data_IF_544434870022
#
_entry.id   IF_544434870022
#
_cell.length_a   1.000
_cell.length_b   1.000
_cell.length_c   1.000
_cell.angle_alpha   90.00
_cell.angle_beta   90.00
_cell.angle_gamma   90.00
#
_symmetry.space_group_name_H-M   'P 1'
#
loop_
_entity.id
_entity.type
_entity.pdbx_description
1 polymer ?
#
# COMPACT_ATOMS: atom_id res chain seq x y z
N UNK A 1 -25.97 -25.25 20.27
CA UNK A 1 -24.61 -24.83 19.29
C UNK A 1 -25.09 -24.44 17.73
N UNK A 2 -26.13 -23.61 17.41
CA UNK A 2 -25.95 -23.69 15.94
C UNK A 2 -24.85 -23.82 15.08
N UNK A 3 -25.14 -24.27 13.90
CA UNK A 3 -24.59 -24.56 13.17
C UNK A 3 -24.47 -22.96 11.82
N UNK A 4 -23.32 -22.45 11.97
CA UNK A 4 -23.87 -20.59 11.29
C UNK A 4 -23.57 -21.34 9.64
N UNK A 5 -25.00 -21.87 9.14
CA UNK A 5 -24.83 -21.80 7.87
C UNK A 5 -24.16 -21.06 7.08
N UNK A 6 -22.89 -20.48 6.75
CA UNK A 6 -22.40 -19.76 6.17
C UNK A 6 -22.37 -20.36 4.57
N UNK A 7 -22.90 -18.91 3.47
CA UNK A 7 -23.45 -18.92 2.26
C UNK A 7 -22.24 -19.75 1.46
N UNK A 8 -22.22 -21.03 0.92
CA UNK A 8 -21.05 -21.76 0.34
C UNK A 8 -21.04 -20.55 -1.16
N UNK A 9 -19.66 -20.24 -1.60
CA UNK A 9 -19.70 -19.72 -2.57
C UNK A 9 -19.68 -20.33 -3.76
N UNK A 10 -20.20 -20.51 -4.49
CA UNK A 10 -20.02 -21.36 -5.59
C UNK A 10 -19.12 -20.94 -6.86
N UNK A 11 -17.91 -21.55 -6.60
CA UNK A 11 -16.93 -20.70 -7.31
C UNK A 11 -17.32 -21.85 -9.18
N UNK A 12 -17.00 -21.11 -10.05
CA UNK A 12 -17.25 -21.44 -11.25
C UNK A 12 -16.11 -22.37 -11.71
N UNK A 13 -16.97 -23.10 -12.82
CA UNK A 13 -15.61 -24.27 -13.37
C UNK A 13 -14.89 -23.85 -14.31
N UNK A 14 -14.60 -22.80 -14.44
CA UNK A 14 -13.19 -21.84 -14.79
C UNK A 14 -13.82 -20.46 -14.04
N UNK A 15 -12.25 -20.08 -13.20
CA UNK A 15 -12.16 -19.07 -12.76
C UNK A 15 -12.08 -17.85 -13.65
N UNK A 16 -13.46 -16.71 -13.66
CA UNK A 16 -13.07 -15.67 -14.22
C UNK A 16 -12.34 -14.55 -13.78
N UNK A 17 -12.20 -13.43 -13.87
CA UNK A 17 -11.29 -12.38 -13.03
C UNK A 17 -10.84 -11.42 -13.91
N UNK A 18 -10.05 -10.18 -13.53
CA UNK A 18 -9.46 -9.25 -14.37
C UNK A 18 -8.26 -8.80 -13.37
N UNK A 19 -7.65 -8.43 -14.59
CA UNK A 19 -5.90 -8.26 -13.98
C UNK A 19 -5.86 -6.59 -14.36
N UNK A 20 -5.70 -5.82 -13.72
CA UNK A 20 -5.01 -4.30 -14.31
C UNK A 20 -3.37 -4.27 -13.61
N UNK A 21 -2.73 -3.23 -14.21
CA UNK A 21 -1.59 -3.01 -13.62
C UNK A 21 -1.17 -1.27 -13.85
N UNK A 22 -0.98 -1.21 -13.35
CA UNK A 22 -0.44 0.73 -12.92
C UNK A 22 0.78 1.16 -12.28
N UNK A 23 1.34 2.30 -12.50
CA UNK A 23 1.91 2.46 -11.59
C UNK A 23 1.35 3.77 -10.55
N UNK A 24 1.70 3.31 -9.08
CA UNK A 24 1.55 4.64 -8.37
C UNK A 24 2.57 5.34 -7.71
N UNK A 25 3.18 6.36 -7.74
CA UNK A 25 4.34 6.78 -7.00
C UNK A 25 5.50 6.65 -7.54
N UNK A 26 5.55 6.10 -9.02
CA UNK A 26 6.21 5.50 -9.55
C UNK A 26 6.92 3.93 -9.41
N UNK A 27 6.06 3.23 -8.43
CA UNK A 27 6.02 1.63 -7.89
C UNK A 27 4.61 1.27 -8.91
N UNK A 28 5.19 0.07 -8.86
CA UNK A 28 4.51 -0.82 -10.20
C UNK A 28 3.35 -1.75 -9.31
N UNK A 29 2.77 -2.00 -9.57
CA UNK A 29 1.16 -2.77 -9.11
C UNK A 29 0.64 -3.28 -10.10
N UNK A 30 -0.09 -4.73 -9.40
CA UNK A 30 -0.90 -5.72 -10.18
C UNK A 30 -2.02 -6.00 -9.23
N UNK A 31 -3.24 -5.52 -9.94
CA UNK A 31 -4.44 -5.79 -9.12
C UNK A 31 -5.16 -7.28 -9.41
N UNK A 32 -5.29 -7.72 -9.05
CA UNK A 32 -5.68 -9.18 -9.94
C UNK A 32 -7.33 -9.22 -9.10
N UNK A 33 -8.22 -10.21 -9.59
CA UNK A 33 -9.86 -10.46 -8.98
C UNK A 33 -9.93 -11.69 -9.48
N UNK A 34 -10.96 -12.53 -8.75
CA UNK A 34 -11.16 -13.47 -9.32
C UNK A 34 -13.11 -13.37 -8.90
N UNK A 35 -13.82 -13.78 -9.72
CA UNK A 35 -14.86 -13.59 -9.91
C UNK A 35 -15.60 -14.83 -9.83
N UNK A 36 -17.29 -14.76 -8.61
CA UNK A 36 -18.06 -15.63 -9.45
C UNK A 36 -18.97 -15.80 -10.17
N UNK A 37 -19.70 -16.73 -10.34
CA UNK A 37 -20.63 -16.80 -11.34
C UNK A 37 -21.56 -15.75 -11.61
N UNK A 38 -21.57 -14.77 -10.81
CA UNK A 38 -22.19 -13.63 -11.07
C UNK A 38 -21.41 -12.41 -11.58
N UNK A 39 -20.34 -12.63 -11.60
CA UNK A 39 -19.64 -11.40 -12.10
C UNK A 39 -19.10 -10.55 -11.06
N UNK A 40 -19.28 -11.12 -9.58
CA UNK A 40 -18.79 -10.62 -8.60
C UNK A 40 -17.37 -10.37 -8.00
N UNK A 41 -16.55 -9.95 -7.62
CA UNK A 41 -15.37 -10.67 -6.68
C UNK A 41 -15.65 -11.31 -5.55
N UNK A 42 -14.77 -12.01 -5.78
CA UNK A 42 -14.72 -13.00 -4.07
C UNK A 42 -13.15 -13.28 -3.81
N UNK A 43 -12.30 -12.71 -4.68
CA UNK A 43 -10.99 -13.11 -4.32
C UNK A 43 -10.27 -11.45 -4.72
N UNK A 44 -9.52 -10.76 -3.81
CA UNK A 44 -8.60 -9.65 -4.61
C UNK A 44 -7.27 -10.12 -4.02
N UNK A 45 -6.54 -9.75 -5.43
CA UNK A 45 -4.84 -9.91 -5.26
C UNK A 45 -4.07 -9.03 -5.45
N UNK A 46 -2.99 -8.06 -4.38
CA UNK A 46 -2.75 -6.73 -4.68
C UNK A 46 -1.04 -7.43 -4.78
N UNK A 47 -0.54 -7.30 -6.26
CA UNK A 47 1.19 -7.73 -5.99
C UNK A 47 2.00 -6.35 -6.49
N UNK A 48 3.30 -6.34 -5.67
CA UNK A 48 4.36 -5.15 -5.92
C UNK A 48 5.47 -5.84 -5.96
N UNK A 49 6.11 -5.16 -7.40
CA UNK A 49 7.45 -5.70 -8.06
C UNK A 49 8.63 -5.22 -6.90
N UNK A 50 8.52 -4.03 -6.58
CA UNK A 50 10.01 -3.22 -5.99
C UNK A 50 9.83 -3.23 -4.52
N UNK A 51 9.10 -3.38 -4.16
CA UNK A 51 8.87 -3.52 -2.31
C UNK A 51 9.84 -4.38 -1.21
N UNK A 52 9.78 -4.17 -0.79
CA UNK A 52 10.51 -5.34 0.24
C UNK A 52 10.06 -6.21 0.88
N UNK A 53 10.13 -7.32 1.30
CA UNK A 53 9.47 -8.79 1.99
C UNK A 53 8.54 -8.35 3.02
N UNK A 54 8.55 -7.63 3.79
CA UNK A 54 7.70 -7.87 4.88
C UNK A 54 6.71 -6.85 4.59
N UNK A 55 6.70 -5.65 3.23
CA UNK A 55 5.75 -4.92 2.73
C UNK A 55 4.82 -5.59 1.61
N UNK A 56 5.45 -6.53 1.09
CA UNK A 56 4.58 -7.70 0.22
C UNK A 56 3.88 -8.38 1.40
N UNK A 57 4.13 -9.48 2.21
CA UNK A 57 3.79 -9.90 3.01
C UNK A 57 2.33 -9.37 3.97
N UNK A 58 2.86 -7.72 4.10
CA UNK A 58 1.11 -7.33 4.65
C UNK A 58 0.64 -6.75 3.97
N UNK A 59 0.74 -6.63 2.86
CA UNK A 59 -0.09 -6.46 1.59
C UNK A 59 -0.97 -7.60 1.30
N UNK A 60 -0.30 -9.19 1.04
CA UNK A 60 -0.60 -10.65 1.01
C UNK A 60 -1.67 -10.80 2.06
N UNK A 61 -1.31 -10.73 3.55
CA UNK A 61 -1.92 -10.93 4.38
C UNK A 61 -3.68 -10.04 4.72
N UNK A 62 -3.20 -8.64 4.05
CA UNK A 62 -4.50 -7.89 4.33
C UNK A 62 -5.93 -8.12 2.50
N UNK A 63 -4.71 -8.07 1.71
CA UNK A 63 -5.90 -9.23 0.47
C UNK A 63 -6.54 -10.57 0.57
N UNK A 64 -5.84 -11.07 1.18
CA UNK A 64 -6.12 -12.32 2.09
C UNK A 64 -7.92 -12.43 2.95
N UNK A 65 -7.51 -11.30 3.69
CA UNK A 65 -8.62 -10.80 4.97
C UNK A 65 -9.97 -10.51 4.00
N UNK A 66 -9.88 -9.80 3.14
CA UNK A 66 -10.53 -9.08 2.64
C UNK A 66 -11.14 -10.40 1.65
N UNK A 67 -10.30 -11.00 1.09
CA UNK A 67 -11.26 -11.98 0.01
C UNK A 67 -12.01 -13.03 0.69
N UNK A 68 -11.19 -13.44 2.13
CA UNK A 68 -12.15 -14.21 2.86
C UNK A 68 -13.46 -13.64 3.15
N UNK A 69 -13.33 -12.08 3.51
CA UNK A 69 -14.61 -11.12 3.88
C UNK A 69 -15.63 -11.40 2.59
N UNK A 70 -15.48 -10.44 1.49
CA UNK A 70 -15.78 -10.93 0.21
C UNK A 70 -16.45 -12.68 0.27
N UNK A 71 -15.96 -13.37 0.08
CA UNK A 71 -16.67 -14.84 0.08
C UNK A 71 -17.60 -14.96 0.89
N UNK A 72 -17.30 -14.47 2.05
CA UNK A 72 -18.26 -14.60 3.57
C UNK A 72 -19.85 -13.64 3.22
N UNK A 73 -19.59 -12.81 2.33
CA UNK A 73 -20.52 -12.09 2.09
C UNK A 73 -20.58 -10.64 2.58
N UNK A 74 -19.70 -9.96 2.84
CA UNK A 74 -19.30 -8.70 2.72
C UNK A 74 -19.63 -8.22 1.61
N UNK A 75 -20.32 -7.07 1.20
CA UNK A 75 -19.97 -5.80 0.26
C UNK A 75 -18.54 -5.32 -0.05
N UNK A 76 -18.31 -5.57 -1.36
CA UNK A 76 -17.43 -4.86 -1.77
C UNK A 76 -17.03 -3.38 -1.27
N UNK A 77 -18.45 -3.08 -1.56
CA UNK A 77 -18.77 -1.31 -0.84
C UNK A 77 -18.39 -1.28 0.56
N UNK A 78 -18.45 -1.47 1.17
CA UNK A 78 -17.46 -1.51 2.82
C UNK A 78 -16.06 -1.76 2.24
N UNK A 79 -15.62 -2.47 1.96
CA UNK A 79 -14.12 -2.74 1.69
C UNK A 79 -13.65 -1.06 0.83
N UNK A 80 -14.65 -0.52 0.01
CA UNK A 80 -14.46 0.84 -1.06
C UNK A 80 -14.05 2.03 0.17
N UNK A 81 -15.47 1.91 0.50
CA UNK A 81 -15.42 3.30 1.87
C UNK A 81 -14.69 3.14 2.57
N UNK A 82 -13.73 1.87 3.38
CA UNK A 82 -12.93 1.64 4.47
C UNK A 82 -11.56 1.78 3.77
N UNK A 83 -11.10 1.59 2.20
CA UNK A 83 -9.88 1.48 2.01
C UNK A 83 -9.58 2.91 0.95
N UNK A 84 -10.60 3.30 -0.08
CA UNK A 84 -10.13 4.51 -0.76
C UNK A 84 -9.85 5.61 0.15
N UNK A 85 -8.90 6.44 -0.47
CA UNK A 85 -8.25 7.37 0.20
C UNK A 85 -7.14 7.33 1.13
N UNK A 86 -7.27 6.21 1.56
CA UNK A 86 -6.34 5.43 3.12
C UNK A 86 -4.61 6.14 2.33
N UNK A 87 -3.66 6.73 3.37
CA UNK A 87 -3.00 7.81 3.17
C UNK A 87 -1.41 6.94 3.69
N UNK A 88 -0.60 6.15 2.75
CA UNK A 88 0.71 5.49 3.21
C UNK A 88 1.48 5.75 1.74
N UNK A 89 2.47 5.51 2.04
CA UNK A 89 3.40 4.96 0.53
C UNK A 89 3.77 3.90 0.41
N UNK A 90 3.80 3.41 -1.33
CA UNK A 90 3.91 5.07 -2.15
C UNK A 90 2.18 5.55 -2.36
N UNK A 91 2.91 6.41 -3.11
CA UNK A 91 1.33 7.62 -3.06
C UNK A 91 1.68 8.73 -4.54
N UNK A 92 0.91 9.49 -5.10
CA UNK A 92 1.31 10.05 -6.31
C UNK A 92 0.73 9.90 -7.61
N UNK A 93 1.17 10.48 -8.12
CA UNK A 93 0.58 10.24 -9.66
C UNK A 93 0.28 8.75 -10.59
N UNK A 94 -0.50 8.04 -10.94
CA UNK A 94 -1.10 6.99 -11.08
C UNK A 94 -0.83 6.72 -12.90
N UNK A 95 0.15 5.88 -13.18
CA UNK A 95 0.47 5.83 -14.71
C UNK A 95 -0.29 4.31 -15.11
N UNK A 96 -0.69 4.11 -16.30
CA UNK A 96 -1.16 3.18 -16.79
C UNK A 96 -2.92 2.77 -16.44
N UNK A 97 -4.28 3.97 -15.71
CA UNK A 97 -4.58 3.91 -15.55
C UNK A 97 -5.31 5.05 -16.02
N UNK A 98 -6.18 5.10 -17.28
CA UNK A 98 -6.63 6.66 -17.78
C UNK A 98 -7.93 7.03 -17.10
N UNK A 99 -8.50 6.45 -16.05
CA UNK A 99 -9.62 6.97 -15.41
C UNK A 99 -8.99 7.45 -13.67
N UNK A 100 -7.91 6.87 -13.40
CA UNK A 100 -7.46 7.73 -12.19
C UNK A 100 -6.04 8.00 -12.25
N UNK A 101 -5.86 8.89 -12.26
CA UNK A 101 -4.65 10.19 -12.58
C UNK A 101 -3.96 10.27 -10.96
N UNK A 102 -4.47 9.60 -9.76
CA UNK A 102 -3.28 10.38 -8.72
C UNK A 102 -4.02 9.00 -7.58
N UNK A 103 -3.30 8.94 -6.37
CA UNK A 103 -3.85 7.99 -5.84
C UNK A 103 -3.10 8.16 -4.26
N UNK A 104 -3.85 8.31 -2.97
CA UNK A 104 -2.80 8.67 -2.50
C UNK A 104 -2.17 7.35 -1.25
N UNK A 105 -2.67 6.12 -1.96
CA UNK A 105 -1.97 4.88 -1.59
C UNK A 105 -1.81 3.74 -3.17
N UNK A 106 -1.29 2.79 -2.72
CA UNK A 106 -2.11 1.53 -3.42
C UNK A 106 -3.25 1.22 -3.36
N UNK A 107 -3.14 1.14 -2.03
CA UNK A 107 -4.79 0.40 -1.61
C UNK A 107 -5.76 2.10 -2.02
N UNK A 108 -5.55 3.13 -1.94
CA UNK A 108 -6.52 3.70 -2.63
C UNK A 108 -6.36 3.90 -4.04
N UNK A 109 -5.70 3.77 -4.66
CA UNK A 109 -5.89 3.14 -6.50
C UNK A 109 -6.48 1.93 -6.19
N UNK A 110 -6.43 0.49 -5.75
CA UNK A 110 -6.83 -0.87 -6.16
C UNK A 110 -8.15 -0.17 -6.31
N UNK A 111 -8.85 0.20 -4.79
CA UNK A 111 -10.18 0.42 -4.38
C UNK A 111 -11.10 1.00 -5.14
N UNK A 112 -10.28 2.14 -5.01
CA UNK A 112 -11.48 3.36 -5.89
C UNK A 112 -11.49 2.51 -8.13
N UNK A 113 -10.12 1.49 -8.01
CA UNK A 113 -10.41 0.97 -9.38
C UNK A 113 -10.97 0.07 -9.61
N UNK A 114 -11.67 -0.75 -8.28
CA UNK A 114 -12.93 -1.90 -7.85
C UNK A 114 -14.06 -1.75 -8.08
N UNK A 115 -14.21 -0.29 -7.14
CA UNK A 115 -15.27 0.57 -6.94
C UNK A 115 -16.05 1.08 -8.58
N UNK A 116 -15.43 1.49 -9.38
CA UNK A 116 -15.71 1.90 -10.75
C UNK A 116 -15.90 0.66 -11.60
N UNK A 117 -15.07 -0.93 -11.68
CA UNK A 117 -15.33 -1.96 -12.31
C UNK A 117 -16.44 -2.41 -12.05
N UNK A 118 -16.68 -2.54 -10.63
CA UNK A 118 -17.75 -3.90 -9.86
C UNK A 118 -18.87 -2.97 -9.37
N UNK A 119 -18.71 -1.37 -8.93
CA UNK A 119 -19.71 -1.08 -8.41
C UNK A 119 -20.43 -0.04 -9.36
N UNK A 120 -19.64 0.16 -10.77
CA UNK A 120 -19.85 1.47 -11.53
C UNK A 120 -19.83 2.91 -10.77
N UNK A 121 -18.90 3.23 -9.85
CA UNK A 121 -18.72 4.44 -9.30
C UNK A 121 -17.60 5.24 -9.66
N UNK A 122 -18.14 6.46 -10.37
CA UNK A 122 -17.58 7.45 -10.88
C UNK A 122 -17.19 8.58 -10.38
N UNK A 123 -18.14 8.83 -9.12
CA UNK A 123 -17.67 9.57 -8.41
C UNK A 123 -17.14 9.93 -7.48
N UNK A 124 -15.67 8.49 -7.46
CA UNK A 124 -14.71 8.75 -6.77
C UNK A 124 -13.55 10.03 -7.23
N UNK A 125 -13.48 10.79 -7.12
CA UNK A 125 -12.73 11.85 -7.51
C UNK A 125 -11.11 11.67 -7.12
N UNK A 126 -9.90 11.97 -7.96
CA UNK A 126 -9.20 12.25 -7.70
C UNK A 126 -8.37 13.17 -6.72
N UNK A 127 -7.45 12.62 -5.83
CA UNK A 127 -7.01 13.48 -5.12
C UNK A 127 -6.04 14.99 -5.21
N UNK A 128 -6.02 15.58 -4.43
CA UNK A 128 -4.90 16.43 -5.28
C UNK A 128 -3.10 15.77 -5.03
N UNK A 129 -2.83 16.77 -5.05
CA UNK A 129 -0.79 16.57 -4.93
C UNK A 129 -0.68 16.87 -3.78
N UNK A 130 -1.49 17.61 -2.81
CA UNK A 130 -1.28 17.57 -1.29
C UNK A 130 -1.87 16.54 -0.54
N UNK A 131 -3.10 15.86 -1.18
CA UNK A 131 -2.93 14.55 -0.34
C UNK A 131 -2.27 13.61 -1.05
N UNK A 132 -1.49 13.43 -1.75
CA UNK A 132 -0.64 12.56 -2.23
C UNK A 132 1.20 13.03 -1.57
N UNK A 133 0.92 13.70 -1.10
CA UNK A 133 2.45 14.21 0.07
C UNK A 133 2.70 13.13 0.79
N UNK A 134 3.64 12.73 1.02
CA UNK A 134 3.85 11.75 2.04
C UNK A 134 3.48 12.58 3.85
N UNK A 135 2.56 11.60 4.33
CA UNK A 135 2.71 12.29 5.62
C UNK A 135 4.29 12.24 6.11
N UNK A 136 4.28 13.29 6.24
CA UNK A 136 5.62 13.66 7.33
C UNK A 136 5.71 13.19 8.36
N UNK A 137 5.69 11.95 8.61
CA UNK A 137 6.62 11.46 10.16
C UNK A 137 7.52 11.99 10.42
N UNK A 138 7.58 13.05 11.01
CA UNK A 138 8.98 13.76 11.13
C UNK A 138 8.64 15.20 10.23
N UNK A 139 7.61 15.92 9.95
CA UNK A 139 7.90 17.24 9.66
C UNK A 139 8.71 17.75 10.44
N UNK A 140 10.44 17.79 10.43
CA UNK A 140 11.32 18.64 11.51
C UNK A 140 10.67 19.72 11.51
N UNK A 141 9.80 19.73 12.62
CA UNK A 141 9.73 21.18 13.37
C UNK A 141 10.76 20.87 14.22
N UNK A 142 11.77 22.07 13.96
CA UNK A 142 12.76 22.13 14.86
C UNK A 142 12.41 22.19 16.14
N UNK A 143 12.06 21.10 16.92
CA UNK A 143 11.66 20.75 18.14
C UNK A 143 13.10 21.56 18.83
N UNK A 144 13.43 22.21 19.34
CA UNK A 144 13.82 22.97 20.23
C UNK A 144 14.85 21.69 20.94
N UNK A 145 15.72 21.41 21.24
CA UNK A 145 16.28 20.03 22.21
C UNK A 145 15.85 20.01 23.53
N UNK A 146 15.03 18.90 23.42
CA UNK A 146 14.45 18.63 24.73
C UNK A 146 15.11 18.64 25.54
N UNK A 147 16.58 19.05 25.70
CA UNK A 147 17.35 19.30 26.75
C UNK A 147 18.60 20.19 26.00
N UNK A 148 18.74 20.67 27.07
CA UNK A 148 20.25 21.94 26.64
C UNK A 148 21.21 21.07 27.06
N UNK A 149 21.78 20.50 26.12
CA UNK A 149 23.06 19.52 26.13
C UNK A 149 24.07 20.45 25.72
N UNK A 150 24.67 21.13 26.38
CA UNK A 150 25.84 22.25 26.14
C UNK A 150 26.80 20.97 26.05
N UNK A 151 26.70 20.81 25.03
CA UNK A 151 28.00 19.64 24.10
C UNK A 151 29.03 21.50 23.29
N UNK A 152 29.68 21.26 24.04
CA UNK A 152 31.48 21.90 23.64
C UNK A 152 31.50 21.30 22.14
N UNK A 153 31.24 22.85 21.22
CA UNK A 153 30.76 22.80 19.96
C UNK A 153 32.15 22.22 19.04
N UNK A 154 33.23 21.65 19.56
CA UNK A 154 34.33 21.12 19.31
C UNK A 154 34.99 20.20 20.29
N UNK A 155 34.84 18.87 20.17
CA UNK A 155 36.08 17.86 20.69
C UNK A 155 36.92 18.06 19.67
N UNK A 156 38.07 18.59 19.52
CA UNK A 156 39.52 17.88 18.76
C UNK A 156 39.60 16.51 18.11
N UNK A 157 39.46 16.49 17.20
CA UNK A 157 39.59 15.41 16.50
C UNK A 157 41.01 14.22 16.98
N UNK A 158 40.85 13.13 17.37
CA UNK A 158 42.29 12.09 18.23
C UNK A 158 43.15 12.45 16.89
N UNK A 159 44.43 12.78 16.81
CA UNK A 159 45.48 12.64 16.53
C UNK A 159 46.00 11.54 16.60
N UNK A 160 45.95 10.63 15.10
CA UNK A 160 46.19 9.56 14.69
C UNK A 160 47.69 9.28 15.03
N UNK A 161 47.45 8.62 16.10
CA UNK A 161 49.33 8.37 16.70
C UNK A 161 49.80 7.04 15.57
N UNK A 162 50.27 7.69 14.10
CA UNK A 162 51.25 7.03 12.90
C UNK A 162 51.88 6.18 14.07
N UNK A 163 51.76 5.16 14.10
CA UNK A 163 52.70 3.63 14.46
C UNK A 163 54.01 3.78 13.66
N UNK A 164 55.00 3.90 13.39
CA UNK A 164 55.88 3.72 12.91
C UNK A 164 56.49 1.98 13.12
N UNK A 165 56.42 1.74 11.76
CA UNK A 165 56.77 0.11 12.19
C UNK A 165 58.47 0.53 11.54
N UNK A 166 59.28 -0.05 12.58
CA UNK A 166 60.74 -0.17 12.53
C UNK A 166 60.47 -1.77 12.27
N UNK A 167 60.81 -1.88 10.66
CA UNK A 167 61.67 -3.20 9.86
C UNK A 167 63.30 -3.59 11.13
N UNK A 168 63.37 -4.39 11.42
CA UNK A 168 64.54 -5.51 12.32
C UNK A 168 65.30 -6.24 11.10
N UNK A 169 65.79 -5.74 10.60
CA UNK A 169 66.85 -6.52 9.60
C UNK A 169 67.64 -7.83 10.15
#
# INVERSE_FOLDING_TARGET
LGAVNLPQVQLPARPTGAVWKASVGGHRVVLRTTEDAAGQPIEVAIALTKEGAAYRSLMDAMTQAVSIGLASGVALAEYVEAYAYTRFGPAGAVEGDPAIRRATSVLDWAFRKLAREYLGRTDLADPTEADCAPDTVGAVHQQAPLLPLDLPETAPAPRARRRALRLVG
#
